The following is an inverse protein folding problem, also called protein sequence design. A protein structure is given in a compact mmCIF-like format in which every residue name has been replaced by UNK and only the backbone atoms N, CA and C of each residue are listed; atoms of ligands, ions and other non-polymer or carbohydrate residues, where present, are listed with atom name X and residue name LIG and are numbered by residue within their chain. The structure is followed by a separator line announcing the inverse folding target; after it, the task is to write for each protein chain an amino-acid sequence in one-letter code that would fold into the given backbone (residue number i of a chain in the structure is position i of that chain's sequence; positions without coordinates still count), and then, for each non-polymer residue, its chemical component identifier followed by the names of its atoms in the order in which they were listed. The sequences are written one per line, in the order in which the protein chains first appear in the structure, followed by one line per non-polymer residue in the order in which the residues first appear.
data_IF_994129420866
#
_entry.id   IF_994129420866
#
_cell.length_a   1.000
_cell.length_b   1.000
_cell.length_c   1.000
_cell.angle_alpha   90.00
_cell.angle_beta   90.00
_cell.angle_gamma   90.00
#
_symmetry.space_group_name_H-M   'P 1'
#
loop_
_entity.id
_entity.type
_entity.pdbx_description
1 polymer ?
#
# COMPACT_ATOMS: atom_id res chain seq x y z
N UNK A 1 17.71 -10.54 10.26
CA UNK A 1 17.79 -9.58 8.90
C UNK A 1 16.78 -10.03 7.81
N UNK A 2 15.64 -9.36 7.68
CA UNK A 2 14.48 -9.55 6.63
C UNK A 2 15.08 -9.63 5.24
N UNK A 3 14.62 -10.70 4.44
CA UNK A 3 15.39 -10.73 3.18
C UNK A 3 14.99 -9.39 2.38
N UNK A 4 15.88 -8.71 1.70
CA UNK A 4 16.02 -7.58 1.29
C UNK A 4 14.79 -7.91 -0.30
N UNK A 5 14.43 -8.96 -0.74
CA UNK A 5 13.79 -10.09 -1.67
C UNK A 5 12.23 -9.25 -1.65
N UNK A 6 11.60 -9.28 0.28
CA UNK A 6 10.47 -9.34 0.34
C UNK A 6 10.33 -7.53 0.21
N UNK A 7 10.86 -7.08 0.85
CA UNK A 7 11.21 -5.43 0.72
C UNK A 7 10.79 -5.04 -0.61
N UNK A 8 12.18 -5.49 -1.61
CA UNK A 8 11.87 -4.94 -2.86
C UNK A 8 10.14 -6.03 -3.71
N UNK A 9 9.84 -6.58 -3.60
CA UNK A 9 8.00 -6.81 -3.68
C UNK A 9 7.12 -5.79 -3.12
N UNK A 10 7.59 -5.60 -1.73
CA UNK A 10 6.69 -4.45 -1.56
C UNK A 10 6.57 -3.17 -2.03
N UNK A 11 7.83 -2.88 -2.46
CA UNK A 11 8.22 -1.10 -3.50
C UNK A 11 7.79 -2.02 -4.51
N UNK A 12 7.93 -2.96 -5.46
CA UNK A 12 7.27 -2.71 -6.68
C UNK A 12 5.88 -2.95 -6.72
N UNK A 13 5.09 -3.76 -5.63
CA UNK A 13 3.20 -3.52 -5.90
C UNK A 13 2.96 -2.10 -5.22
N UNK A 14 3.57 -1.76 -4.25
CA UNK A 14 3.48 0.07 -4.16
C UNK A 14 3.40 1.15 -5.64
N UNK A 15 4.45 0.81 -5.94
CA UNK A 15 4.49 1.60 -7.52
C UNK A 15 3.96 1.47 -8.37
N UNK A 16 3.07 0.04 -8.51
CA UNK A 16 2.01 -0.32 -9.92
C UNK A 16 1.45 0.15 -9.52
N UNK A 17 0.36 0.37 -7.61
CA UNK A 17 -1.09 0.85 -7.44
C UNK A 17 -0.38 2.44 -7.52
N UNK A 18 0.33 3.05 -7.57
CA UNK A 18 0.65 4.33 -7.48
C UNK A 18 0.18 4.82 -8.47
N UNK A 19 1.15 3.97 -10.18
CA UNK A 19 1.39 4.45 -11.11
C UNK A 19 -0.47 4.53 -12.19
N UNK A 20 -0.87 3.02 -11.84
CA UNK A 20 -2.24 2.75 -12.25
C UNK A 20 -3.30 3.69 -11.37
N UNK A 21 -3.42 4.53 -10.78
CA UNK A 21 -4.00 5.25 -9.89
C UNK A 21 -3.63 6.15 -10.40
N UNK A 22 -2.18 6.78 -10.84
CA UNK A 22 -1.82 7.73 -11.69
C UNK A 22 -2.51 8.33 -12.96
N UNK A 23 -2.57 7.56 -13.58
CA UNK A 23 -2.44 7.79 -14.86
C UNK A 23 -4.77 7.94 -15.24
N UNK A 24 -4.67 7.04 -14.68
CA UNK A 24 -6.68 6.64 -14.36
C UNK A 24 -6.92 8.29 -13.86
N UNK A 25 -6.37 8.81 -12.90
CA UNK A 25 -6.16 10.14 -13.03
C UNK A 25 -5.85 11.50 -13.56
N UNK A 26 -5.05 11.24 -14.25
CA UNK A 26 -4.64 11.92 -15.26
C UNK A 26 -5.41 11.98 -16.72
N UNK A 27 -5.48 10.98 -16.75
CA UNK A 27 -7.19 10.54 -18.10
C UNK A 27 -8.22 11.28 -17.17
N UNK A 28 -8.58 11.71 -16.30
CA UNK A 28 -9.46 12.22 -15.55
C UNK A 28 -10.68 10.73 -15.85
N UNK A 29 -10.20 9.58 -15.79
CA UNK A 29 -11.69 8.62 -15.70
C UNK A 29 -12.56 8.87 -14.38
N UNK A 30 -13.37 8.23 -14.97
CA UNK A 30 -14.62 8.47 -13.32
C UNK A 30 -14.31 7.58 -12.40
N UNK A 31 -13.66 6.72 -12.39
CA UNK A 31 -13.53 5.77 -11.11
C UNK A 31 -12.81 6.57 -10.09
N UNK A 32 -12.97 7.75 -9.77
CA UNK A 32 -12.96 8.06 -8.39
C UNK A 32 -12.38 7.42 -7.12
N UNK A 33 -13.27 6.34 -6.49
CA UNK A 33 -13.32 5.62 -5.61
C UNK A 33 -12.54 4.74 -5.79
N UNK A 34 -12.07 4.10 -6.89
CA UNK A 34 -11.09 2.98 -7.09
C UNK A 34 -9.37 3.54 -7.66
N UNK A 35 -9.67 5.00 -7.91
CA UNK A 35 -8.10 5.98 -7.84
C UNK A 35 -7.79 6.05 -6.52
N UNK A 36 -8.53 7.13 -5.37
CA UNK A 36 -8.51 7.09 -4.10
C UNK A 36 -8.04 6.09 -3.24
N UNK A 37 -8.72 4.54 -4.13
CA UNK A 37 -8.22 3.29 -3.08
C UNK A 37 -7.08 2.87 -3.34
N UNK A 38 -6.60 2.63 -4.45
CA UNK A 38 -4.87 2.41 -5.13
C UNK A 38 -4.09 3.60 -4.71
N UNK A 39 -4.32 4.46 -4.67
CA UNK A 39 -3.48 5.31 -3.80
C UNK A 39 -3.47 5.49 -2.61
N UNK A 40 -4.12 5.14 -1.89
CA UNK A 40 -4.20 4.48 -0.18
C UNK A 40 -3.50 3.18 -0.20
N UNK A 41 -3.76 2.21 -1.06
CA UNK A 41 -2.94 0.99 -1.47
C UNK A 41 -1.44 0.97 -0.98
N UNK A 42 -1.24 1.88 -2.19
CA UNK A 42 0.10 2.26 -2.75
C UNK A 42 0.87 2.83 -1.48
N UNK A 43 0.43 3.72 -0.52
CA UNK A 43 0.98 4.58 0.73
C UNK A 43 1.21 3.95 1.65
N UNK A 44 0.11 2.70 1.85
CA UNK A 44 -0.05 1.17 3.01
C UNK A 44 1.23 0.08 2.87
N UNK A 45 1.09 -0.05 1.29
CA UNK A 45 2.69 -0.48 0.64
C UNK A 45 3.53 0.10 0.89
N UNK A 46 4.09 1.31 0.67
CA UNK A 46 5.55 1.57 1.13
C UNK A 46 5.60 1.94 2.20
N UNK A 47 4.56 1.90 3.03
CA UNK A 47 5.26 2.23 4.54
C UNK A 47 5.35 0.33 5.23
N UNK A 48 4.99 -0.23 4.64
CA UNK A 48 4.84 -1.70 5.17
C UNK A 48 6.37 -1.90 4.47
N UNK A 49 6.76 -2.05 3.23
CA UNK A 49 8.26 -1.90 2.97
C UNK A 49 9.06 -1.48 3.84
N UNK A 50 8.98 -0.10 4.30
CA UNK A 50 9.38 0.80 5.11
C UNK A 50 9.83 0.61 6.61
N UNK A 51 8.78 -0.11 6.87
CA UNK A 51 8.55 -1.37 8.26
C UNK A 51 9.69 -2.65 8.39
N UNK A 52 9.31 -3.38 7.11
CA UNK A 52 10.16 -4.54 6.89
C UNK A 52 11.15 -4.54 6.72
N UNK A 53 12.20 -3.40 6.09
CA UNK A 53 13.31 -3.10 5.34
C UNK A 53 14.14 -2.49 6.80
N UNK A 54 13.25 -1.90 8.14
CA UNK A 54 13.66 -1.22 9.39
C UNK A 54 13.64 -2.65 10.72
N UNK A 55 13.39 -3.89 10.40
CA UNK A 55 12.94 -4.21 11.26
C UNK A 55 11.83 -4.37 12.38
N UNK A 56 10.79 -3.00 12.01
CA UNK A 56 10.17 -2.43 12.78
C UNK A 56 8.80 -3.11 13.76
N UNK A 57 8.57 -3.21 14.61
CA UNK A 57 7.36 -3.79 14.90
C UNK A 57 6.15 -3.42 14.01
N UNK A 58 5.69 -4.48 13.43
CA UNK A 58 4.38 -3.92 12.78
C UNK A 58 2.72 -3.74 13.76
N UNK A 59 2.35 -2.96 14.51
CA UNK A 59 1.16 -2.79 15.34
C UNK A 59 0.45 -3.20 14.73
N UNK A 60 -0.73 -4.49 14.20
CA UNK A 60 -1.84 -4.72 13.51
C UNK A 60 -2.67 -4.09 14.19
N UNK A 61 -3.23 -2.74 14.23
CA UNK A 61 -4.53 -1.96 14.26
C UNK A 61 -5.82 -2.23 13.38
N UNK A 62 -6.13 -4.02 13.71
CA UNK A 62 -7.11 -4.28 13.72
C UNK A 62 -8.45 -4.96 14.90
N UNK A 63 -8.53 -4.05 15.14
CA UNK A 63 -9.66 -4.45 16.16
C UNK A 63 -10.91 -4.41 15.74
N UNK A 64 -11.66 -5.87 15.21
CA UNK A 64 -12.43 -6.03 14.84
C UNK A 64 -13.18 -6.19 15.81
N UNK A 65 -14.01 -5.47 16.82
CA UNK A 65 -14.87 -5.90 17.94
C UNK A 65 -15.99 -6.63 17.37
N UNK A 66 -16.31 -7.62 17.68
CA UNK A 66 -17.18 -8.20 17.17
C UNK A 66 -18.58 -7.47 17.73
N UNK A 67 -19.46 -7.24 17.03
CA UNK A 67 -20.83 -6.19 17.28
C UNK A 67 -21.64 -7.53 18.68
N UNK A 68 -21.68 -7.15 19.48
CA UNK A 68 -22.41 -7.81 20.79
C UNK A 68 -23.70 -7.51 20.47
#
# INVERSE_FOLDING_TARGET
MVDPQIVLEWLVRARDDFEFARINFEEKRPYFAQICFHFQQSAEKFLKAFIVAHELDFRKTHTISPCS
#
